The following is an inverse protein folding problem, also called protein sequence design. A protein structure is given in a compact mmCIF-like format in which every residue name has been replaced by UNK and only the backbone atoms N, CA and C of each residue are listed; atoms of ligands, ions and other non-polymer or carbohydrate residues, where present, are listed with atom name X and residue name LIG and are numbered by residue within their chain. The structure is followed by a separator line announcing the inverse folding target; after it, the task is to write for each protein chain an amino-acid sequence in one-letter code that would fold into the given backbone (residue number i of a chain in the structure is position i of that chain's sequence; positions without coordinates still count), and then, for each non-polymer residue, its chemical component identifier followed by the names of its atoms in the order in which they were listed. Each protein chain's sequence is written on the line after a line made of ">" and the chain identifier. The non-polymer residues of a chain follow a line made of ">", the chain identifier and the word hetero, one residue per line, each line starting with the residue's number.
data_IF_246733091268
#
_entry.id   IF_246733091268
#
_cell.length_a   1.000
_cell.length_b   1.000
_cell.length_c   1.000
_cell.angle_alpha   90.00
_cell.angle_beta   90.00
_cell.angle_gamma   90.00
#
_symmetry.space_group_name_H-M   'P 1'
#
loop_
_entity.id
_entity.type
_entity.pdbx_description
1 polymer ?
#
# COMPACT_ATOMS: atom_id res chain seq x y z
N UNK A 1 15.43 -11.12 25.40
CA UNK A 1 15.95 -10.07 23.61
C UNK A 1 15.01 -9.80 22.92
N UNK A 2 14.92 -8.30 22.56
CA UNK A 2 13.62 -7.83 21.64
C UNK A 2 14.13 -8.38 20.13
N UNK A 3 13.26 -9.01 19.70
CA UNK A 3 13.21 -9.62 18.60
C UNK A 3 13.03 -8.42 17.09
N UNK A 4 13.98 -8.67 16.12
CA UNK A 4 13.90 -7.60 15.05
C UNK A 4 12.36 -7.49 14.36
N UNK A 5 12.40 -6.24 14.26
CA UNK A 5 11.07 -5.61 13.60
C UNK A 5 10.90 -5.96 12.28
N UNK A 6 10.30 -5.88 11.52
CA UNK A 6 9.60 -5.46 10.15
C UNK A 6 8.50 -4.36 10.11
N UNK A 7 9.91 -3.53 9.61
CA UNK A 7 8.53 -2.44 9.25
C UNK A 7 8.67 -2.54 7.20
N UNK A 8 6.85 -1.79 7.17
CA UNK A 8 6.41 -2.24 5.86
C UNK A 8 6.03 -0.77 5.58
N UNK A 9 6.43 0.12 4.89
CA UNK A 9 5.37 1.30 4.55
C UNK A 9 5.14 1.39 3.26
N UNK A 10 3.93 1.60 3.02
CA UNK A 10 3.20 1.96 1.95
C UNK A 10 2.98 3.26 1.01
N UNK A 11 3.65 3.01 0.13
CA UNK A 11 3.26 4.94 -0.36
C UNK A 11 2.66 4.71 -1.82
N UNK A 12 1.80 5.80 -1.89
CA UNK A 12 0.67 6.11 -3.05
C UNK A 12 1.09 5.97 -4.10
N UNK A 13 0.92 6.50 -5.42
CA UNK A 13 1.68 7.11 -6.38
C UNK A 13 0.95 8.69 -6.20
N UNK A 14 1.78 9.62 -6.54
CA UNK A 14 1.47 11.34 -6.31
C UNK A 14 0.11 11.18 -7.63
N UNK A 15 -0.04 12.74 -7.19
CA UNK A 15 -1.09 13.10 -8.21
C UNK A 15 -1.36 13.15 -9.72
N UNK A 16 -1.66 12.49 -10.10
CA UNK A 16 -1.83 12.40 -11.86
C UNK A 16 -3.33 13.65 -12.36
N UNK A 17 -2.89 13.54 -13.96
CA UNK A 17 -4.33 14.06 -14.32
C UNK A 17 -5.90 13.91 -14.59
N UNK A 18 -5.55 12.27 -14.31
CA UNK A 18 -7.04 11.39 -14.29
C UNK A 18 -6.97 11.80 -12.80
N UNK A 19 -6.47 11.47 -11.82
CA UNK A 19 -6.81 12.14 -10.55
C UNK A 19 -7.83 13.68 -10.53
N UNK A 20 -7.52 14.64 -11.43
CA UNK A 20 -7.66 15.98 -11.63
C UNK A 20 -9.46 15.62 -11.91
N UNK A 21 -9.16 15.15 -13.32
CA UNK A 21 -10.41 14.85 -14.31
C UNK A 21 -11.46 13.70 -14.08
N UNK A 22 -11.25 13.00 -12.57
CA UNK A 22 -11.68 11.98 -12.50
C UNK A 22 -12.08 10.81 -13.30
N UNK A 23 -11.02 10.27 -13.97
CA UNK A 23 -10.97 9.81 -14.92
C UNK A 23 -10.48 7.96 -14.30
N UNK A 24 -10.71 7.05 -14.77
CA UNK A 24 -10.45 5.53 -14.65
C UNK A 24 -9.23 5.02 -14.99
N UNK A 25 -8.40 5.17 -13.90
CA UNK A 25 -6.78 4.38 -14.56
C UNK A 25 -6.67 3.44 -14.75
N UNK A 26 -6.76 2.54 -14.11
CA UNK A 26 -6.61 0.77 -13.63
C UNK A 26 -5.19 0.83 -14.33
N UNK A 27 -4.73 -0.08 -15.56
CA UNK A 27 -3.48 -0.28 -15.54
C UNK A 27 -3.19 1.28 -16.85
N UNK A 28 -4.17 2.13 -17.22
CA UNK A 28 -3.22 3.37 -17.79
C UNK A 28 -1.94 3.84 -17.59
N UNK A 29 -1.22 3.70 -18.18
CA UNK A 29 0.25 4.28 -17.67
C UNK A 29 0.37 5.60 -17.71
N UNK A 30 0.48 6.70 -16.41
CA UNK A 30 0.11 8.29 -16.64
C UNK A 30 0.95 8.72 -15.94
N UNK A 31 1.27 9.99 -16.01
CA UNK A 31 2.16 10.36 -15.80
C UNK A 31 1.69 11.74 -14.13
N UNK A 32 2.71 12.09 -13.42
CA UNK A 32 2.39 12.59 -12.07
C UNK A 32 2.21 14.13 -13.03
N UNK A 33 1.42 14.75 -12.49
CA UNK A 33 1.11 16.41 -12.89
C UNK A 33 2.21 17.23 -11.97
N UNK A 34 2.48 18.31 -11.68
CA UNK A 34 3.47 19.29 -11.41
C UNK A 34 3.31 19.25 -9.79
N UNK A 35 1.94 19.07 -9.43
CA UNK A 35 2.17 18.84 -7.88
C UNK A 35 2.11 17.41 -7.04
N UNK A 36 1.95 16.02 -8.20
CA UNK A 36 2.44 15.25 -7.80
C UNK A 36 3.76 14.85 -7.79
N UNK A 37 4.46 15.70 -9.06
CA UNK A 37 6.04 15.52 -8.93
C UNK A 37 6.41 16.73 -7.46
N UNK A 38 5.86 17.28 -6.93
CA UNK A 38 5.80 18.16 -5.61
C UNK A 38 5.86 17.02 -4.46
N UNK A 39 4.28 16.65 -4.17
CA UNK A 39 4.25 15.59 -3.64
C UNK A 39 5.33 14.16 -3.48
N UNK A 40 5.73 13.67 -4.62
CA UNK A 40 6.98 12.93 -4.34
C UNK A 40 8.09 13.69 -3.93
N UNK A 41 8.93 14.74 -3.99
CA UNK A 41 9.77 15.57 -3.13
C UNK A 41 9.74 15.44 -1.91
N UNK A 42 8.58 15.94 -1.36
CA UNK A 42 7.94 15.94 0.00
C UNK A 42 8.36 14.46 0.87
N UNK A 43 7.19 13.52 -0.21
CA UNK A 43 7.48 11.95 0.52
C UNK A 43 9.09 12.06 0.56
N UNK A 44 9.85 12.04 -0.29
CA UNK A 44 11.29 11.84 -0.08
C UNK A 44 11.98 12.26 1.16
N UNK A 45 11.87 13.86 1.11
CA UNK A 45 11.95 14.70 2.45
C UNK A 45 11.52 13.96 3.65
N UNK A 46 10.63 13.16 3.73
CA UNK A 46 10.24 12.50 4.69
C UNK A 46 10.81 11.17 5.31
N UNK A 47 11.26 10.38 4.08
CA UNK A 47 12.18 9.52 4.32
C UNK A 47 13.52 9.48 4.29
N UNK A 48 13.57 10.94 4.45
CA UNK A 48 15.60 11.27 4.16
C UNK A 48 16.38 10.44 5.29
N UNK A 49 16.08 10.50 6.18
CA UNK A 49 16.41 10.17 7.52
C UNK A 49 15.71 8.36 8.11
N UNK A 50 15.47 8.13 7.00
CA UNK A 50 14.72 6.63 7.55
C UNK A 50 15.65 5.52 6.45
N UNK A 51 16.49 4.69 7.37
CA UNK A 51 17.01 3.50 6.46
C UNK A 51 16.19 2.20 6.09
N UNK A 52 16.07 2.43 4.53
CA UNK A 52 15.37 2.04 3.83
C UNK A 52 16.12 0.70 2.89
N UNK A 53 15.69 -0.57 2.96
CA UNK A 53 16.36 -1.79 2.96
C UNK A 53 15.77 -2.01 1.40
N UNK A 54 14.96 -2.03 0.93
CA UNK A 54 14.23 -2.33 -0.41
C UNK A 54 13.18 -1.72 -0.53
N UNK A 55 12.69 -1.53 -2.29
CA UNK A 55 11.51 -1.27 -2.45
C UNK A 55 11.04 -1.81 -3.56
N UNK A 56 9.96 -2.67 -3.25
CA UNK A 56 8.92 -3.20 -4.25
C UNK A 56 8.21 -1.83 -4.65
N UNK A 57 7.82 -1.96 -6.17
CA UNK A 57 6.81 -1.17 -6.42
C UNK A 57 5.99 -1.60 -7.77
N UNK A 58 5.04 -1.25 -8.05
CA UNK A 58 4.42 -1.45 -9.34
C UNK A 58 4.75 -0.71 -10.51
N UNK A 59 5.28 -1.31 -11.55
CA UNK A 59 6.15 -0.60 -12.94
C UNK A 59 5.32 0.56 -13.52
N UNK A 60 3.87 0.94 -13.46
CA UNK A 60 3.55 2.03 -13.84
C UNK A 60 3.89 3.50 -13.40
N UNK A 61 4.02 4.44 -14.55
CA UNK A 61 5.43 5.42 -14.38
C UNK A 61 4.83 6.47 -13.31
N UNK A 62 3.67 6.77 -13.30
CA UNK A 62 3.26 7.11 -11.63
C UNK A 62 3.70 7.08 -10.66
N UNK A 63 4.02 5.27 -10.18
CA UNK A 63 4.57 5.19 -9.29
C UNK A 63 6.51 5.35 -9.32
N UNK A 64 6.77 5.02 -10.32
CA UNK A 64 8.12 5.20 -10.50
C UNK A 64 8.44 6.50 -10.65
N UNK A 65 7.54 7.33 -11.50
CA UNK A 65 7.66 8.57 -10.85
C UNK A 65 7.82 9.13 -9.67
N UNK A 66 7.13 8.78 -8.28
CA UNK A 66 6.94 9.04 -7.21
C UNK A 66 8.00 8.47 -6.22
N UNK A 67 8.75 7.51 -6.64
CA UNK A 67 9.55 6.83 -5.97
C UNK A 67 10.98 7.52 -6.20
N UNK A 68 11.09 7.99 -7.64
CA UNK A 68 11.99 8.43 -7.72
C UNK A 68 12.80 9.80 -7.11
N UNK A 69 12.48 10.61 -6.84
CA UNK A 69 13.22 11.35 -5.75
C UNK A 69 13.81 10.88 -4.63
N UNK A 70 13.06 9.74 -4.30
CA UNK A 70 13.79 8.83 -2.66
C UNK A 70 14.85 7.98 -2.97
N UNK A 71 14.88 7.36 -4.77
CA UNK A 71 16.01 6.89 -5.03
C UNK A 71 17.31 7.70 -5.95
N UNK A 72 16.92 9.20 -5.59
CA UNK A 72 18.24 10.31 -6.26
C UNK A 72 18.93 10.15 -5.34
N UNK A 73 17.85 10.27 -4.02
CA UNK A 73 18.61 10.37 -2.49
C UNK A 73 19.57 9.41 -1.94
N UNK A 74 19.34 8.18 -2.06
CA UNK A 74 19.45 7.30 -1.83
C UNK A 74 19.86 5.76 -2.98
N UNK A 75 20.53 6.20 -4.01
CA UNK A 75 20.99 5.52 -5.18
C UNK A 75 21.13 3.93 -4.68
N UNK A 76 21.30 3.56 -3.48
CA UNK A 76 21.93 2.31 -2.79
C UNK A 76 20.88 1.33 -2.90
N UNK A 77 19.63 1.94 -2.79
CA UNK A 77 18.43 1.23 -2.27
C UNK A 77 18.24 0.18 -3.50
N UNK A 78 17.85 -1.14 -3.62
CA UNK A 78 17.17 -2.46 -4.39
C UNK A 78 16.04 -2.06 -4.60
N UNK A 79 15.93 -2.15 -5.59
CA UNK A 79 14.48 -1.65 -6.13
C UNK A 79 13.91 -3.25 -6.78
N UNK A 80 12.52 -3.26 -6.65
CA UNK A 80 12.03 -4.27 -7.42
C UNK A 80 10.68 -4.02 -8.33
N UNK A 81 10.89 -4.25 -9.23
CA UNK A 81 9.49 -3.74 -10.48
C UNK A 81 8.34 -4.98 -10.24
N UNK A 82 7.21 -5.06 -9.78
CA UNK A 82 6.29 -6.07 -9.58
C UNK A 82 4.95 -5.60 -10.46
N UNK A 83 4.55 -6.12 -11.14
CA UNK A 83 3.38 -6.29 -11.86
C UNK A 83 2.01 -6.73 -11.16
N UNK A 84 2.16 -7.30 -9.95
CA UNK A 84 0.94 -7.69 -9.17
C UNK A 84 0.79 -6.38 -7.91
N UNK A 85 1.50 -5.56 -8.20
CA UNK A 85 1.54 -4.13 -7.30
C UNK A 85 0.96 -2.94 -8.11
N UNK A 86 0.05 -3.68 -9.92
CA UNK A 86 -0.86 -2.59 -10.40
C UNK A 86 -1.93 -2.87 -9.39
N UNK A 87 -2.59 -1.64 -9.63
CA UNK A 87 -3.77 -1.03 -9.21
C UNK A 87 -4.64 -2.06 -10.22
N UNK A 88 -6.14 -2.40 -9.82
CA UNK A 88 -7.16 -3.06 -10.28
C UNK A 88 -7.41 -2.69 -12.10
N UNK A 89 -7.24 -3.79 -12.82
CA UNK A 89 -7.31 -3.88 -14.43
C UNK A 89 -9.16 -3.63 -14.54
N UNK A 90 -8.85 -2.53 -14.88
CA UNK A 90 -10.49 -1.58 -15.34
C UNK A 90 -10.61 -2.59 -16.58
N UNK A 91 -10.06 -2.80 -17.63
CA UNK A 91 -10.13 -3.12 -19.18
C UNK A 91 -11.46 -1.88 -19.89
N UNK A 92 -12.36 -2.28 -20.23
CA UNK A 92 -12.53 -1.12 -21.13
C UNK A 92 -13.15 0.08 -20.63
N UNK A 93 -13.35 0.20 -19.24
CA UNK A 93 -13.66 1.21 -17.99
C UNK A 93 -12.18 1.95 -17.81
N UNK A 94 -11.68 2.31 -18.88
CA UNK A 94 -10.12 2.56 -18.46
C UNK A 94 -10.56 3.96 -19.36
N UNK A 95 -9.94 5.33 -18.81
CA UNK A 95 -10.65 6.21 -19.37
C UNK A 95 -11.58 6.57 -19.23
N UNK A 96 -12.84 5.80 -18.63
CA UNK A 96 -13.77 6.82 -18.54
C UNK A 96 -14.31 7.18 -17.40
N UNK A 97 -15.43 8.10 -16.94
CA UNK A 97 -15.47 8.67 -15.65
C UNK A 97 -15.49 8.04 -14.58
N UNK A 98 -15.11 8.39 -13.34
CA UNK A 98 -15.49 7.85 -12.12
C UNK A 98 -17.18 7.68 -11.81
N UNK A 99 -18.26 8.54 -12.79
CA UNK A 99 -19.59 8.11 -12.69
C UNK A 99 -19.88 7.10 -13.57
N UNK A 100 -19.02 6.47 -13.99
CA UNK A 100 -19.55 5.44 -14.67
C UNK A 100 -19.36 3.64 -13.79
N UNK A 101 -19.51 4.14 -12.24
CA UNK A 101 -18.84 3.00 -11.51
C UNK A 101 -19.57 3.63 -10.28
N UNK A 102 -19.67 2.81 -9.16
CA UNK A 102 -20.20 2.89 -8.01
C UNK A 102 -18.94 3.07 -6.85
N UNK A 103 -17.90 4.11 -6.94
CA UNK A 103 -16.76 3.99 -6.44
C UNK A 103 -17.11 3.59 -5.30
N UNK A 104 -18.24 3.90 -4.69
CA UNK A 104 -18.41 3.46 -3.12
C UNK A 104 -18.40 1.83 -3.01
N UNK A 105 -18.33 0.79 -3.86
CA UNK A 105 -18.64 -0.44 -3.87
C UNK A 105 -17.77 -0.81 -4.75
N UNK A 106 -17.08 -1.18 -4.32
CA UNK A 106 -15.27 -2.01 -5.10
C UNK A 106 -15.76 -3.18 -6.36
N UNK A 107 -17.18 -3.56 -5.79
CA UNK A 107 -16.90 -4.72 -7.01
C UNK A 107 -18.30 -3.91 -8.25
N UNK A 108 -18.12 -2.76 -8.30
CA UNK A 108 -19.56 -1.82 -8.96
C UNK A 108 -18.85 -2.05 -10.90
N UNK A 109 -17.67 -2.68 -10.80
CA UNK A 109 -16.78 -2.90 -12.81
C UNK A 109 -17.11 -4.12 -12.60
N UNK A 110 -17.46 -5.10 -11.34
CA UNK A 110 -17.35 -6.79 -11.75
C UNK A 110 -18.39 -7.23 -12.85
N UNK A 111 -18.14 -7.56 -13.65
CA UNK A 111 -18.86 -8.11 -14.78
C UNK A 111 -18.69 -7.26 -16.01
N UNK A 112 -18.14 -6.21 -15.58
CA UNK A 112 -17.57 -5.41 -17.49
C UNK A 112 -16.65 -5.77 -17.80
N UNK A 113 -16.33 -6.14 -19.81
CA UNK A 113 -15.79 -6.34 -20.27
C UNK A 113 -14.14 -6.21 -20.04
N UNK A 114 -13.85 -7.26 -20.08
CA UNK A 114 -12.33 -7.22 -19.84
C UNK A 114 -11.78 -6.58 -18.11
N UNK A 115 -12.46 -6.63 -17.48
CA UNK A 115 -12.14 -5.94 -15.51
C UNK A 115 -11.55 -7.54 -15.28
N UNK A 116 -10.86 -6.98 -14.66
CA UNK A 116 -10.14 -7.72 -13.42
C UNK A 116 -11.39 -8.17 -12.01
N UNK A 117 -11.90 -9.02 -11.54
CA UNK A 117 -12.81 -8.77 -10.75
C UNK A 117 -12.17 -8.33 -9.03
N UNK A 118 -13.00 -7.92 -8.48
CA UNK A 118 -12.71 -7.51 -7.23
C UNK A 118 -11.90 -8.37 -6.17
N UNK A 119 -12.73 -9.71 -6.38
CA UNK A 119 -11.65 -11.11 -5.52
C UNK A 119 -10.41 -11.40 -6.46
N UNK A 120 -10.50 -11.42 -7.66
CA UNK A 120 -8.90 -11.89 -8.03
C UNK A 120 -8.14 -10.70 -7.97
N UNK A 121 -8.24 -9.27 -7.94
CA UNK A 121 -7.51 -7.90 -7.35
C UNK A 121 -7.08 -8.34 -5.83
N UNK A 122 -7.75 -8.80 -4.65
CA UNK A 122 -7.42 -9.21 -3.67
C UNK A 122 -6.68 -9.92 -3.58
N UNK A 123 -6.94 -11.08 -4.16
CA UNK A 123 -6.03 -12.33 -3.81
C UNK A 123 -5.05 -12.10 -5.05
N UNK A 124 -4.90 -11.42 -5.47
CA UNK A 124 -3.10 -10.92 -6.10
C UNK A 124 -2.55 -10.00 -5.43
N UNK A 125 -2.99 -9.16 -4.70
CA UNK A 125 -2.47 -8.28 -3.64
C UNK A 125 -2.32 -9.38 -2.22
N UNK A 126 -3.15 -10.16 -1.89
CA UNK A 126 -2.59 -11.03 -1.06
C UNK A 126 -1.42 -11.62 -1.17
N UNK A 127 -1.22 -12.24 -2.41
CA UNK A 127 0.07 -13.16 -2.95
C UNK A 127 1.14 -12.30 -2.84
N UNK A 128 0.87 -11.40 -3.88
CA UNK A 128 2.34 -10.70 -3.91
C UNK A 128 2.21 -9.76 -2.02
N UNK A 129 1.68 -9.04 -1.42
CA UNK A 129 2.10 -9.11 -0.11
C UNK A 129 3.15 -10.30 0.62
N UNK A 130 2.51 -11.36 0.39
CA UNK A 130 2.65 -12.63 0.92
C UNK A 130 3.82 -12.90 0.49
N UNK A 131 4.55 -13.06 -0.77
CA UNK A 131 5.47 -13.23 -1.27
C UNK A 131 6.57 -12.08 -0.74
N UNK A 132 6.46 -10.73 -0.06
CA UNK A 132 7.43 -9.96 -0.28
C UNK A 132 7.69 -10.14 1.29
N UNK A 133 6.67 -10.48 2.38
CA UNK A 133 6.88 -11.26 3.95
C UNK A 133 7.45 -12.04 3.50
N UNK A 134 7.49 -13.36 2.50
CA UNK A 134 8.32 -14.74 2.89
C UNK A 134 9.36 -14.36 2.69
N UNK A 135 9.81 -13.22 1.42
CA UNK A 135 10.92 -12.50 1.39
C UNK A 135 12.01 -12.21 2.12
N UNK A 136 11.78 -11.40 2.70
CA UNK A 136 11.76 -10.18 3.87
C UNK A 136 12.14 -10.19 5.12
N UNK A 137 11.04 -11.28 5.68
CA UNK A 137 10.85 -11.44 7.20
C UNK A 137 11.96 -12.48 7.69
N UNK A 138 12.41 -13.29 6.77
CA UNK A 138 13.81 -14.40 7.18
C UNK A 138 14.82 -13.22 7.29
N UNK A 139 15.04 -11.89 6.64
CA UNK A 139 16.29 -11.35 6.61
C UNK A 139 16.54 -10.38 8.29
N UNK A 140 15.31 -10.13 8.70
CA UNK A 140 15.12 -9.42 9.90
C UNK A 140 15.87 -10.61 11.18
N UNK A 141 16.88 -9.84 11.27
CA UNK A 141 17.74 -10.07 12.60
C UNK A 141 17.33 -9.50 14.24
N UNK A 142 18.10 -9.33 14.79
CA UNK A 142 17.92 -8.45 16.16
C UNK A 142 17.54 -6.62 15.83
N UNK A 143 17.34 -6.33 14.28
CA UNK A 143 17.56 -5.28 13.94
C UNK A 143 16.31 -4.68 13.29
N UNK A 144 15.84 -3.37 12.90
CA UNK A 144 14.78 -3.66 12.34
C UNK A 144 15.55 -3.18 10.80
N UNK A 145 14.08 -3.83 9.62
CA UNK A 145 14.40 -3.97 8.46
C UNK A 145 13.34 -3.43 8.26
N UNK A 146 13.42 -2.47 7.00
CA UNK A 146 12.05 -1.38 6.49
C UNK A 146 11.85 -1.47 4.78
N UNK A 147 11.14 -2.31 4.59
CA UNK A 147 10.32 -2.37 3.30
C UNK A 147 9.68 -1.06 2.84
N UNK A 148 9.56 -0.40 2.05
CA UNK A 148 8.76 0.19 1.08
C UNK A 148 8.55 -0.52 -0.39
N UNK A 149 6.55 -0.89 0.01
CA UNK A 149 5.90 -1.09 -1.17
C UNK A 149 5.09 0.14 -1.78
N UNK A 150 6.00 0.38 -3.05
CA UNK A 150 4.87 1.82 -3.64
C UNK A 150 3.85 1.00 -4.72
N UNK A 151 2.79 1.72 -4.78
CA UNK A 151 1.43 0.57 -5.24
C UNK A 151 0.47 2.09 -5.04
N UNK A 152 -0.77 1.71 -5.50
CA UNK A 152 -2.03 2.39 -5.82
C UNK A 152 -3.02 2.95 -4.56
N UNK A 153 -3.77 3.76 -4.64
CA UNK A 153 -4.65 3.69 -3.27
C UNK A 153 -5.85 2.82 -2.93
N UNK A 154 -6.41 2.30 -4.03
CA UNK A 154 -7.01 1.32 -3.92
C UNK A 154 -6.73 -0.31 -3.84
N UNK A 155 -5.33 -0.64 -4.15
CA UNK A 155 -4.60 -1.79 -3.54
C UNK A 155 -4.47 -1.71 -2.24
N UNK A 156 -3.92 -0.17 -2.13
CA UNK A 156 -3.71 -0.47 0.12
C UNK A 156 -4.83 -0.22 0.63
N UNK A 157 -5.74 0.44 0.31
CA UNK A 157 -7.35 -0.01 1.13
C UNK A 157 -7.62 -1.28 1.58
N UNK A 158 -7.76 -1.33 0.11
CA UNK A 158 -8.47 -3.44 -0.11
C UNK A 158 -7.51 -4.48 0.76
N UNK A 159 -6.14 -3.74 0.52
CA UNK A 159 -4.86 -5.17 1.08
C UNK A 159 -5.23 -5.27 2.77
N UNK A 160 -5.47 -3.50 3.24
CA UNK A 160 -5.59 -3.61 4.71
C UNK A 160 -6.99 -3.74 5.14
N UNK A 161 -8.03 -3.70 3.97
CA UNK A 161 -9.19 -4.23 4.63
C UNK A 161 -9.48 -6.12 4.58
N UNK A 162 -8.61 -6.29 3.60
CA UNK A 162 -8.68 -7.83 3.73
C UNK A 162 -7.46 -8.34 5.05
N UNK A 163 -6.76 -7.83 5.54
CA UNK A 163 -5.93 -8.12 6.38
C UNK A 163 -6.73 -7.74 8.21
N UNK A 164 -7.56 -6.98 7.66
CA UNK A 164 -8.45 -6.64 9.30
C UNK A 164 -9.44 -7.92 8.96
N UNK A 165 -10.22 -8.45 8.54
CA UNK A 165 -10.97 -9.74 8.53
C UNK A 165 -9.76 -11.13 8.50
N UNK A 166 -8.77 -10.74 8.33
CA UNK A 166 -8.00 -12.86 8.51
C UNK A 166 -7.80 -12.84 9.86
N UNK A 167 -8.41 -14.48 10.17
CA UNK A 167 -9.15 -14.53 11.74
C UNK A 167 -7.15 -14.32 12.61
N UNK A 168 -6.35 -14.19 11.92
CA UNK A 168 -5.55 -14.29 12.59
C UNK A 168 -4.60 -12.66 12.77
N UNK A 169 -5.57 -11.57 12.59
CA UNK A 169 -5.56 -10.22 13.37
C UNK A 169 -6.18 -9.44 14.41
N UNK A 170 -6.43 -10.95 15.46
CA UNK A 170 -6.92 -10.30 16.70
C UNK A 170 -6.07 -9.27 17.61
N UNK A 171 -5.79 -8.42 17.14
CA UNK A 171 -5.64 -7.40 17.76
C UNK A 171 -4.92 -6.07 16.75
N UNK A 172 -5.64 -6.19 15.63
CA UNK A 172 -6.12 -5.35 14.82
C UNK A 172 -6.76 -4.52 15.53
N UNK A 173 -6.52 -2.70 15.70
CA UNK A 173 -7.78 -1.74 16.03
C UNK A 173 -7.92 -1.23 14.74
N UNK A 174 -9.39 -1.58 15.03
CA UNK A 174 -10.31 -1.48 13.63
C UNK A 174 -10.90 -0.02 13.73
N UNK A 175 -10.24 0.81 14.38
CA UNK A 175 -10.34 2.35 14.53
C UNK A 175 -9.54 3.06 13.49
N UNK A 176 -8.84 2.42 12.57
CA UNK A 176 -8.06 2.65 11.63
C UNK A 176 -8.95 2.49 10.49
N UNK A 177 -9.71 1.51 10.71
CA UNK A 177 -10.59 0.84 9.68
C UNK A 177 -11.17 2.48 8.62
N UNK A 178 -10.49 2.73 7.69
CA UNK A 178 -11.28 3.54 6.55
C UNK A 178 -12.87 3.26 7.24
N UNK A 179 -13.57 4.40 7.39
CA UNK A 179 -14.63 3.97 7.25
C UNK A 179 -16.01 4.66 6.31
N UNK A 180 -16.61 3.84 6.00
CA UNK A 180 -17.77 4.65 4.88
C UNK A 180 -16.96 4.96 3.47
N UNK A 181 -18.05 4.86 2.63
CA UNK A 181 -17.84 4.92 1.04
C UNK A 181 -16.98 6.19 1.16
N UNK A 182 -17.01 7.14 1.64
CA UNK A 182 -15.22 7.67 1.43
C UNK A 182 -14.10 7.45 1.39
N UNK A 183 -14.34 5.59 2.18
CA UNK A 183 -13.02 4.89 2.42
C UNK A 183 -11.87 4.59 1.46
N UNK A 184 -12.27 4.54 0.08
CA UNK A 184 -12.05 4.48 -1.33
C UNK A 184 -10.91 5.61 -1.53
N UNK A 185 -11.41 6.93 -1.60
CA UNK A 185 -10.80 8.09 -1.58
C UNK A 185 -9.73 8.37 -0.45
N UNK A 186 -8.91 7.86 -1.05
CA UNK A 186 -7.45 7.95 -0.33
C UNK A 186 -6.86 9.15 -0.53
N UNK A 187 -7.41 10.57 0.09
CA UNK A 187 -6.90 11.41 -0.50
C UNK A 187 -5.59 12.01 -0.78
N UNK A 188 -4.97 12.54 -1.13
CA UNK A 188 -3.93 13.21 -0.80
C UNK A 188 -3.71 14.35 -0.26
N UNK A 189 -3.51 14.40 1.20
CA UNK A 189 -4.01 15.72 2.20
C UNK A 189 -2.09 15.48 2.07
N UNK A 190 -1.20 16.84 2.53
CA UNK A 190 0.03 17.22 2.30
C UNK A 190 0.91 16.58 3.23
N UNK A 191 0.22 15.81 4.39
CA UNK A 191 1.02 14.98 5.29
C UNK A 191 0.80 13.51 5.33
N UNK A 192 -0.34 12.97 5.20
CA UNK A 192 -0.90 11.75 5.16
C UNK A 192 -0.88 10.60 4.31
N UNK A 193 0.11 10.09 3.61
CA UNK A 193 -0.20 9.22 2.21
C UNK A 193 0.92 8.13 2.71
N UNK A 194 1.78 7.79 3.70
CA UNK A 194 2.48 6.59 3.92
C UNK A 194 1.31 5.99 5.23
N UNK A 195 0.96 4.84 4.77
CA UNK A 195 1.08 3.83 5.72
C UNK A 195 2.09 2.65 6.14
N UNK A 196 1.61 2.55 7.33
CA UNK A 196 2.64 1.59 8.33
C UNK A 196 1.99 0.13 8.88
N UNK A 197 2.64 -1.02 7.96
CA UNK A 197 2.68 -1.92 8.77
C UNK A 197 3.72 -2.32 9.76
N UNK A 198 3.68 -2.92 11.00
CA UNK A 198 4.80 -3.51 11.84
C UNK A 198 4.54 -4.91 12.11
N UNK A 199 5.70 -5.69 11.57
CA UNK A 199 5.41 -6.83 12.23
C UNK A 199 6.50 -6.98 13.08
N UNK A 200 5.74 -7.42 14.38
CA UNK A 200 6.62 -7.86 15.52
C UNK A 200 6.97 -9.63 15.08
N UNK A 201 8.26 -9.41 15.96
CA UNK A 201 8.88 -11.37 15.36
C UNK A 201 8.62 -11.65 14.51
N UNK A 202 8.51 -11.10 12.86
CA UNK A 202 8.17 -11.74 11.80
C UNK A 202 9.03 -12.93 11.31
N UNK A 203 9.77 -13.85 12.44
CA UNK A 203 9.97 -14.91 12.13
C UNK A 203 9.00 -16.19 12.32
N UNK A 204 7.89 -15.68 13.15
CA UNK A 204 6.13 -16.65 13.36
C UNK A 204 5.96 -16.34 12.25
N UNK A 205 6.37 -15.89 11.42
CA UNK A 205 4.83 -15.89 10.15
C UNK A 205 5.47 -16.82 9.32
N UNK A 206 4.03 -18.03 9.44
CA UNK A 206 3.80 -19.12 8.78
C UNK A 206 4.04 -18.49 7.30
N UNK A 207 5.16 -18.90 6.86
CA UNK A 207 5.83 -18.85 5.64
C UNK A 207 6.04 -20.10 4.98
N UNK A 208 5.03 -20.62 3.90
CA UNK A 208 5.85 -21.68 2.82
C UNK A 208 6.15 -21.61 1.96
N UNK A 209 7.04 -22.44 1.17
CA UNK A 209 7.10 -21.94 -0.05
C UNK A 209 7.70 -20.75 -0.91
N UNK A 210 7.85 -19.68 0.07
CA UNK A 210 7.92 -18.29 -0.13
C UNK A 210 6.55 -17.51 -0.22
N UNK A 211 5.85 -18.06 0.40
CA UNK A 211 4.19 -17.36 0.50
C UNK A 211 3.56 -17.45 2.03
N UNK A 212 2.90 -16.37 2.57
CA UNK A 212 2.50 -16.61 3.28
C UNK A 212 1.34 -17.25 3.64
N UNK A 213 0.80 -18.07 4.41
CA UNK A 213 0.00 -19.05 4.53
C UNK A 213 -1.09 -18.28 5.70
N UNK A 214 -2.27 -17.78 5.38
CA UNK A 214 -2.70 -16.77 5.98
C UNK A 214 -3.55 -17.76 6.91
N UNK A 215 -3.95 -18.70 6.48
CA UNK A 215 -5.29 -19.64 7.47
C UNK A 215 -4.32 -20.21 8.94
N UNK A 216 -2.84 -20.25 8.77
CA UNK A 216 -2.18 -20.58 9.42
C UNK A 216 -1.61 -19.77 10.54
N UNK A 217 -1.87 -18.30 10.28
CA UNK A 217 -1.61 -17.16 11.67
C UNK A 217 -2.43 -17.32 12.59
N UNK A 218 -1.68 -17.43 13.39
CA UNK A 218 -2.12 -17.85 15.07
C UNK A 218 -1.88 -16.49 15.86
N UNK A 219 -2.76 -15.70 16.18
CA UNK A 219 -2.57 -14.77 17.34
C UNK A 219 -1.62 -13.22 16.78
N UNK A 220 -1.68 -12.12 16.42
CA UNK A 220 -0.76 -11.14 16.28
C UNK A 220 -0.02 -10.83 15.00
N UNK A 221 -0.17 -10.00 14.04
CA UNK A 221 0.77 -10.12 13.69
C UNK A 221 0.70 -8.41 13.22
N UNK A 222 0.49 -8.15 12.81
CA UNK A 222 0.09 -6.61 11.89
C UNK A 222 -0.29 -5.33 12.95
N UNK A 223 0.64 -4.64 13.28
CA UNK A 223 0.38 -3.37 13.42
C UNK A 223 0.45 -2.36 12.46
N UNK A 224 -1.23 -1.80 11.96
CA UNK A 224 -1.34 -0.63 11.51
C UNK A 224 -1.43 0.64 11.95
N UNK A 225 -0.15 1.03 11.53
CA UNK A 225 -0.32 2.76 11.85
C UNK A 225 -0.20 3.63 10.71
N UNK A 226 -0.41 4.69 10.92
CA UNK A 226 -0.61 6.02 9.95
C UNK A 226 0.74 6.70 10.23
N UNK A 227 1.46 7.12 9.64
CA UNK A 227 2.76 7.62 9.05
C UNK A 227 2.87 9.37 9.20
N UNK A 228 3.08 9.79 10.17
CA UNK A 228 2.99 11.14 9.60
C UNK A 228 4.31 12.01 10.55
N UNK A 229 4.33 13.29 11.04
CA UNK A 229 4.82 13.97 11.58
C UNK A 229 4.38 14.44 13.03
N UNK A 230 3.18 13.27 13.10
CA UNK A 230 1.96 13.42 14.51
C UNK A 230 1.77 12.73 15.30
N UNK A 231 2.61 11.90 15.86
CA UNK A 231 2.57 10.84 16.68
C UNK A 231 1.27 11.30 18.06
N UNK A 232 1.44 12.79 18.06
CA UNK A 232 0.99 13.16 19.35
C UNK A 232 -0.62 13.64 19.23
N UNK A 233 -1.27 13.99 17.53
CA UNK A 233 -2.58 14.65 17.23
C UNK A 233 -3.58 13.16 17.34
N UNK A 234 -2.93 11.70 17.30
CA UNK A 234 -4.14 10.79 16.40
C UNK A 234 -4.66 10.09 18.05
N UNK A 235 -4.18 10.79 19.00
CA UNK A 235 -4.76 10.10 20.28
C UNK A 235 -6.19 10.61 20.11
N UNK A 236 -6.38 12.02 20.13
CA UNK A 236 -7.64 12.85 20.79
C UNK A 236 -8.59 13.29 19.44
N UNK A 237 -8.44 13.10 18.56
CA UNK A 237 -9.44 13.78 17.07
C UNK A 237 -10.24 12.02 16.56
N UNK A 238 -10.35 10.92 16.93
CA UNK A 238 -11.04 9.78 16.66
C UNK A 238 -12.00 8.73 17.87
N UNK A 239 -12.30 10.00 18.94
CA UNK A 239 -13.41 9.54 20.58
C UNK A 239 -14.12 10.09 20.36
N UNK A 240 -14.71 11.16 19.14
CA UNK A 240 -16.06 11.81 19.53
C UNK A 240 -16.71 11.27 17.78
#
# INVERSE_FOLDING_TARGET
>A
MSGGKLNILFVRHGETQDNIDRVLQGHRDTDLTQKGHEQARVLAKQLEDQHIDVIYHSPLRRITQTIRPILDQQPQIPTHADADLKGQYLGELEGGSYDSIDMGNPRSADGSPGVESFDDFVRRLKRVFGRILGQEAPKVKDSIRTVVIATHGVGIASLFKALENTPSCDGFNPKLAIRGPEAFEVRWTDSDDVARIVVDQPHKLAVRDGELQWELMQGEPFLIEKWGKEETSLKQGYLK
#
